data_IF_896967516850
#
_entry.id   IF_896967516850
#
_cell.length_a   1.000
_cell.length_b   1.000
_cell.length_c   1.000
_cell.angle_alpha   90.00
_cell.angle_beta   90.00
_cell.angle_gamma   90.00
#
_symmetry.space_group_name_H-M   'P 1'
#
loop_
_entity.id
_entity.type
_entity.pdbx_description
1 polymer ?
#
# COMPACT_ATOMS: atom_id res chain seq x y z
N UNK A 1 9.45 -14.35 1.35
CA UNK A 1 8.33 -15.12 1.19
C UNK A 1 7.45 -14.53 3.00
N UNK A 2 8.05 -14.03 4.35
CA UNK A 2 7.48 -13.01 4.66
C UNK A 2 7.02 -12.08 3.97
N UNK A 3 7.68 -10.89 3.03
CA UNK A 3 7.75 -10.47 2.01
C UNK A 3 6.36 -10.45 1.39
N UNK A 4 6.19 -11.20 0.80
CA UNK A 4 5.18 -11.52 -0.88
C UNK A 4 3.81 -12.02 0.43
N UNK A 5 3.82 -12.64 1.33
CA UNK A 5 2.33 -12.50 2.03
C UNK A 5 2.12 -11.36 3.18
N UNK A 6 2.82 -10.76 3.83
CA UNK A 6 2.58 -9.23 4.28
C UNK A 6 1.91 -8.01 3.05
N UNK A 7 2.52 -8.40 1.87
CA UNK A 7 2.36 -7.38 0.57
C UNK A 7 0.71 -7.67 0.50
N UNK A 8 0.78 -8.88 0.47
CA UNK A 8 -1.08 -9.71 0.06
C UNK A 8 -2.01 -9.41 1.52
N UNK A 9 -1.11 -9.50 2.25
CA UNK A 9 -2.15 -9.08 3.63
C UNK A 9 -2.39 -7.67 4.12
N UNK A 10 -1.09 -7.16 3.82
CA UNK A 10 -1.64 -5.35 3.58
C UNK A 10 -2.15 -4.92 2.54
N UNK A 11 -2.66 -5.44 1.59
CA UNK A 11 -3.65 -4.63 0.93
C UNK A 11 -4.67 -5.43 1.25
N UNK A 12 -5.43 -6.71 1.82
CA UNK A 12 -6.59 -7.11 1.71
C UNK A 12 -6.95 -6.57 3.16
N UNK A 13 -6.14 -6.19 4.19
CA UNK A 13 -6.78 -5.83 5.44
C UNK A 13 -6.57 -4.18 5.65
N UNK A 14 -5.74 -4.01 5.19
CA UNK A 14 -5.72 -2.42 4.79
C UNK A 14 -6.93 -1.64 4.17
N UNK A 15 -8.13 -1.45 4.98
CA UNK A 15 -9.45 -0.65 4.71
C UNK A 15 -9.12 0.84 4.19
N UNK A 16 -8.18 1.00 3.33
CA UNK A 16 -8.16 2.19 2.57
C UNK A 16 -7.83 3.17 3.47
N UNK A 17 -6.54 3.51 3.31
CA UNK A 17 -5.40 5.23 3.92
C UNK A 17 -5.85 6.28 2.92
N UNK A 18 -7.72 6.16 2.94
CA UNK A 18 -7.57 7.15 1.39
C UNK A 18 -8.41 8.87 1.89
N UNK A 19 -8.27 9.17 3.37
CA UNK A 19 -8.83 10.51 3.31
C UNK A 19 -7.94 11.91 3.33
N UNK A 20 -6.89 11.60 3.27
CA UNK A 20 -5.77 12.50 2.90
C UNK A 20 -6.17 13.44 1.76
N UNK A 21 -6.55 12.99 0.74
CA UNK A 21 -6.79 13.42 -0.64
C UNK A 21 -8.25 13.64 -1.60
N UNK A 22 -8.78 12.29 -1.21
CA UNK A 22 -10.32 12.10 -2.10
C UNK A 22 -11.67 12.40 -1.32
N UNK A 23 -11.60 13.67 -1.38
CA UNK A 23 -12.39 14.29 -0.76
C UNK A 23 -13.67 14.28 -1.86
N UNK A 24 -14.16 13.16 -2.71
CA UNK A 24 -15.09 12.93 -3.62
C UNK A 24 -15.72 11.22 -3.48
N UNK A 25 -17.03 10.83 -2.74
CA UNK A 25 -17.10 9.65 -2.85
C UNK A 25 -17.42 9.08 -4.33
N UNK A 26 -17.08 9.58 -5.44
CA UNK A 26 -17.02 9.28 -6.39
C UNK A 26 -15.48 8.54 -7.12
N UNK A 27 -15.05 9.34 -6.68
CA UNK A 27 -13.49 8.90 -7.02
C UNK A 27 -13.17 7.66 -6.14
N UNK A 28 -13.37 7.41 -4.95
CA UNK A 28 -12.95 6.01 -3.95
C UNK A 28 -13.71 5.32 -4.54
N UNK A 29 -15.14 5.12 -5.12
CA UNK A 29 -15.65 4.02 -5.72
C UNK A 29 -15.37 3.38 -6.92
N UNK A 30 -15.16 4.52 -7.78
CA UNK A 30 -14.13 4.22 -8.42
C UNK A 30 -12.71 3.31 -8.66
N UNK A 31 -11.84 4.29 -7.75
CA UNK A 31 -10.53 3.98 -7.44
C UNK A 31 -11.11 2.06 -6.75
N UNK A 32 -11.57 1.81 -6.09
CA UNK A 32 -11.63 0.58 -5.51
C UNK A 32 -12.70 -0.38 -6.53
N UNK A 33 -13.29 -0.35 -7.56
CA UNK A 33 -13.56 -0.84 -8.07
C UNK A 33 -12.93 -1.33 -9.22
N UNK A 34 -11.93 0.14 -9.74
CA UNK A 34 -10.97 -0.28 -10.77
C UNK A 34 -9.55 -1.34 -10.24
N UNK A 35 -8.96 -1.30 -9.31
CA UNK A 35 -8.08 -1.63 -8.25
C UNK A 35 -9.20 -3.32 -8.40
N UNK A 36 -10.16 -3.36 -7.75
CA UNK A 36 -10.82 -4.99 -8.03
C UNK A 36 -11.06 -5.37 -9.06
N UNK A 37 -11.34 -4.75 -10.27
CA UNK A 37 -11.28 -5.34 -11.90
C UNK A 37 -9.77 -5.68 -12.40
N UNK A 38 -8.52 -4.63 -11.98
CA UNK A 38 -7.06 -5.64 -12.29
C UNK A 38 -6.28 -6.39 -10.96
N UNK A 39 -7.05 -7.10 -10.56
CA UNK A 39 -6.66 -7.93 -10.01
C UNK A 39 -6.76 -7.71 -8.21
N UNK A 40 -7.38 -6.62 -7.62
CA UNK A 40 -6.98 -6.27 -5.93
C UNK A 40 -8.01 -7.86 -5.93
N UNK A 41 -7.38 -8.46 -5.26
CA UNK A 41 -7.77 -9.62 -4.26
C UNK A 41 -7.90 -10.97 -5.28
N UNK A 42 -7.23 -11.49 -6.14
CA UNK A 42 -7.37 -11.86 -7.23
C UNK A 42 -6.38 -12.44 -7.52
N UNK A 43 -6.15 -13.97 -8.32
CA UNK A 43 -4.76 -14.76 -8.74
C UNK A 43 -4.05 -13.33 -9.58
N UNK A 44 -4.71 -12.53 -10.28
CA UNK A 44 -3.75 -11.38 -11.31
C UNK A 44 -2.67 -10.95 -10.57
N UNK A 45 -3.32 -10.24 -9.39
CA UNK A 45 -2.59 -9.18 -8.68
C UNK A 45 -1.24 -10.46 -7.91
N UNK A 46 -1.68 -11.42 -7.07
CA UNK A 46 -0.99 -12.65 -6.88
C UNK A 46 0.28 -12.57 -7.98
N UNK A 47 0.13 -12.86 -9.18
CA UNK A 47 1.42 -13.36 -10.28
C UNK A 47 2.07 -11.96 -9.78
N UNK A 48 1.69 -10.77 -9.91
CA UNK A 48 2.41 -9.32 -10.18
C UNK A 48 3.12 -9.27 -8.64
N UNK A 49 2.67 -9.78 -7.72
CA UNK A 49 3.66 -9.58 -6.39
C UNK A 49 4.84 -10.94 -6.48
N UNK A 50 4.27 -12.59 -7.02
CA UNK A 50 5.39 -13.31 -7.14
C UNK A 50 6.76 -12.88 -8.17
N UNK A 51 5.94 -12.14 -8.85
CA UNK A 51 6.76 -11.98 -10.53
C UNK A 51 8.04 -10.79 -9.68
N UNK A 52 7.35 -9.53 -8.72
CA UNK A 52 8.02 -8.70 -8.64
C UNK A 52 9.20 -9.15 -7.02
N UNK A 53 8.73 -10.18 -6.03
CA UNK A 53 9.14 -10.69 -5.41
C UNK A 53 10.70 -11.84 -5.82
N UNK A 54 10.26 -12.48 -7.28
CA UNK A 54 12.03 -12.81 -7.66
C UNK A 54 12.74 -11.52 -8.01
N UNK A 55 12.20 -10.48 -8.60
CA UNK A 55 13.25 -9.45 -9.00
C UNK A 55 13.70 -8.55 -7.68
N UNK A 56 13.17 -8.85 -6.49
CA UNK A 56 13.40 -8.55 -5.04
C UNK A 56 14.68 -9.62 -4.67
N UNK A 57 14.63 -10.83 -5.02
CA UNK A 57 15.18 -11.63 -4.71
C UNK A 57 16.95 -11.94 -5.52
N UNK A 58 16.02 -11.46 -6.70
CA UNK A 58 18.01 -11.26 -7.25
C UNK A 58 18.36 -10.21 -6.88
N UNK A 59 17.84 -9.02 -6.80
CA UNK A 59 18.69 -7.93 -6.02
C UNK A 59 18.84 -7.85 -4.75
N UNK A 60 18.30 -8.78 -4.06
CA UNK A 60 19.23 -9.17 -2.49
C UNK A 60 20.40 -9.97 -2.76
N UNK A 61 20.27 -10.89 -3.34
CA UNK A 61 21.54 -12.28 -3.77
C UNK A 61 22.87 -11.19 -4.44
N UNK A 62 22.51 -9.92 -5.48
CA UNK A 62 23.85 -9.39 -5.66
C UNK A 62 24.80 -8.70 -4.17
N UNK A 63 23.97 -8.04 -3.20
CA UNK A 63 24.30 -7.46 -2.26
C UNK A 63 24.95 -8.52 -1.03
N UNK A 64 26.15 -8.16 -0.74
CA UNK A 64 26.66 -9.39 0.84
C UNK A 64 26.49 -8.46 1.92
N UNK A 65 25.87 -7.17 1.75
CA UNK A 65 24.95 -6.64 3.08
C UNK A 65 24.86 -5.39 2.01
N UNK A 66 23.14 -5.48 2.53
CA UNK A 66 22.30 -4.52 1.90
C UNK A 66 21.67 -3.46 3.09
N UNK A 67 20.80 -2.25 2.75
CA UNK A 67 19.85 -1.34 3.25
C UNK A 67 18.48 -2.10 2.70
N UNK A 68 17.33 -2.80 3.07
CA UNK A 68 16.13 -3.26 3.13
C UNK A 68 15.64 -1.92 2.35
N UNK A 69 15.35 -0.90 3.23
CA UNK A 69 14.39 -0.19 2.82
C UNK A 69 14.53 0.45 1.41
N UNK A 70 15.35 0.43 0.37
CA UNK A 70 15.88 0.72 -0.77
C UNK A 70 14.97 -0.39 -1.70
N UNK A 71 15.49 -1.62 -1.11
CA UNK A 71 14.36 -2.41 -2.13
C UNK A 71 13.35 -3.06 -1.70
N UNK A 72 13.02 -2.88 -0.54
CA UNK A 72 11.12 -2.90 -0.34
C UNK A 72 10.21 -1.88 -0.62
N UNK A 73 11.42 -0.45 -0.64
CA UNK A 73 10.57 0.51 -1.61
C UNK A 73 10.17 0.42 -2.88
N UNK A 74 11.24 0.04 -3.60
CA UNK A 74 11.34 -0.56 -5.31
C UNK A 74 10.38 -1.32 -5.64
N UNK A 75 9.95 -2.82 -4.52
CA UNK A 75 9.40 -3.52 -4.91
C UNK A 75 7.77 -3.53 -4.52
N UNK A 76 8.01 -2.82 -3.63
CA UNK A 76 6.36 -2.68 -3.26
C UNK A 76 5.91 -1.69 -4.48
N UNK A 77 6.40 -0.73 -4.12
CA UNK A 77 6.13 0.83 -5.52
C UNK A 77 5.87 0.24 -6.97
N UNK A 78 6.85 -1.20 -7.13
CA UNK A 78 6.58 -1.79 -8.67
C UNK A 78 5.42 -2.16 -8.44
N UNK A 79 4.96 -2.60 -7.54
CA UNK A 79 3.31 -3.29 -7.27
C UNK A 79 2.34 -2.58 -7.84
N UNK A 80 2.51 -1.43 -7.01
CA UNK A 80 1.47 -0.32 -7.12
C UNK A 80 1.51 0.42 -8.67
N UNK A 81 2.99 0.31 -9.64
CA UNK A 81 3.21 0.97 -10.49
C UNK A 81 2.60 -0.10 -11.61
N UNK A 82 2.44 -1.01 -11.44
CA UNK A 82 1.70 -2.28 -12.30
C UNK A 82 0.47 -1.93 -12.28
N UNK A 83 -0.16 -1.60 -11.13
CA UNK A 83 -1.50 -1.05 -10.95
C UNK A 83 -2.05 -0.37 -11.65
N UNK A 84 -0.96 1.09 -11.61
CA UNK A 84 -1.72 2.16 -11.70
C UNK A 84 -1.18 2.72 -13.22
N UNK A 85 0.05 2.15 -13.74
CA UNK A 85 0.34 2.22 -15.18
C UNK A 85 0.78 1.36 -15.78
N UNK A 86 0.51 0.11 -15.66
CA UNK A 86 0.49 -1.60 -16.35
C UNK A 86 2.10 -1.60 -16.21
N UNK A 87 2.77 -1.17 -15.72
CA UNK A 87 4.21 -1.46 -16.16
C UNK A 87 5.20 -1.40 -14.57
N UNK A 88 6.04 -2.24 -14.35
CA UNK A 88 7.58 -2.31 -13.66
C UNK A 88 7.71 -1.08 -13.91
N UNK A 89 9.35 -0.51 -13.35
CA UNK A 89 10.22 -0.20 -13.13
C UNK A 89 11.50 -0.83 -12.97
N UNK A 90 12.89 -0.90 -13.84
CA UNK A 90 14.33 -1.36 -13.21
C UNK A 90 14.08 -0.25 -11.79
N UNK A 91 15.25 -0.98 -10.70
CA UNK A 91 15.66 -0.87 -9.50
C UNK A 91 16.87 0.62 -9.61
N UNK A 92 17.59 0.45 -11.24
CA UNK A 92 18.28 1.25 -10.92
C UNK A 92 17.64 2.28 -12.24
N UNK A 93 16.51 2.44 -12.24
CA UNK A 93 15.42 3.39 -12.85
C UNK A 93 15.66 5.08 -12.78
N UNK A 94 16.67 6.07 -13.02
CA UNK A 94 16.64 6.92 -12.47
C UNK A 94 15.37 7.99 -11.92
N UNK A 95 14.68 7.86 -13.08
CA UNK A 95 13.52 8.57 -12.86
C UNK A 95 12.24 8.01 -11.76
N UNK A 96 12.37 6.76 -11.66
CA UNK A 96 11.56 6.18 -10.60
C UNK A 96 12.39 6.64 -9.06
N UNK A 97 13.95 6.10 -9.50
CA UNK A 97 14.33 6.46 -8.09
C UNK A 97 14.32 8.01 -7.03
N UNK A 98 14.41 8.87 -8.33
CA UNK A 98 14.09 10.23 -7.70
C UNK A 98 12.28 10.45 -7.21
N UNK A 99 11.08 9.45 -8.15
CA UNK A 99 10.07 9.36 -7.67
C UNK A 99 9.81 8.99 -6.12
N UNK A 100 10.55 7.52 -5.82
CA UNK A 100 10.57 7.67 -4.62
C UNK A 100 10.92 8.12 -3.47
N UNK A 101 12.26 8.55 -3.60
CA UNK A 101 12.74 9.52 -3.03
C UNK A 101 11.88 10.62 -2.51
N UNK A 102 11.39 11.04 -3.60
CA UNK A 102 10.44 12.36 -3.31
C UNK A 102 8.93 12.13 -2.71
N UNK A 103 8.41 11.16 -2.41
CA UNK A 103 7.47 9.94 -2.15
C UNK A 103 7.30 9.95 -0.88
N UNK A 104 8.82 9.35 -0.27
CA UNK A 104 9.07 9.24 1.16
C UNK A 104 9.36 10.71 1.64
N UNK A 105 9.84 11.53 0.97
CA UNK A 105 10.73 12.92 1.44
C UNK A 105 8.58 13.74 2.19
N UNK A 106 7.89 13.79 1.04
CA UNK A 106 6.57 14.04 1.39
C UNK A 106 6.14 13.42 2.42
N UNK A 107 6.10 11.82 2.67
CA UNK A 107 5.24 10.98 3.39
C UNK A 107 5.81 11.88 5.35
N UNK A 108 7.49 11.89 5.08
CA UNK A 108 7.74 11.94 6.70
C UNK A 108 7.97 13.45 6.76
N UNK A 109 7.42 14.48 5.58
CA UNK A 109 7.12 15.72 5.88
C UNK A 109 5.38 16.09 6.46
N UNK A 110 4.44 15.21 5.74
CA UNK A 110 3.25 14.86 6.12
C UNK A 110 3.04 14.47 7.22
N UNK A 111 3.82 14.02 8.25
CA UNK A 111 3.59 13.53 9.64
C UNK A 111 4.70 14.27 10.27
N UNK A 112 5.57 15.27 9.90
CA UNK A 112 6.14 16.13 11.08
C UNK A 112 5.38 17.40 10.68
N UNK A 113 4.34 18.07 9.41
CA UNK A 113 3.92 19.08 9.67
C UNK A 113 2.78 19.71 9.48
N UNK A 114 1.97 19.07 10.90
CA UNK A 114 0.78 19.87 11.64
C UNK A 114 1.89 21.03 12.31
N UNK A 115 0.96 22.38 12.18
CA UNK A 115 1.23 22.82 10.73
C UNK A 115 2.60 23.95 10.78
N UNK A 116 3.41 23.64 9.24
CA UNK A 116 5.06 24.27 9.01
C UNK A 116 5.07 24.89 7.88
N UNK A 117 6.37 25.25 7.17
CA UNK A 117 6.38 25.54 5.84
C UNK A 117 6.24 24.83 4.94
N UNK A 118 5.18 24.98 4.05
CA UNK A 118 4.48 24.34 2.95
C UNK A 118 5.15 24.46 1.82
N UNK A 119 5.58 25.22 1.54
CA UNK A 119 6.61 26.02 0.49
C UNK A 119 7.52 24.57 -0.63
N UNK A 120 8.05 23.95 0.56
CA UNK A 120 8.68 22.65 -0.11
C UNK A 120 7.71 21.57 -0.24
N UNK A 121 6.21 21.48 0.48
CA UNK A 121 5.97 20.46 0.06
C UNK A 121 5.11 20.57 -1.56
N UNK A 122 5.15 21.75 -2.02
CA UNK A 122 4.38 22.00 -3.14
C UNK A 122 5.92 21.51 -4.33
N UNK A 123 6.56 21.73 -4.33
CA UNK A 123 7.45 21.31 -5.15
C UNK A 123 7.89 19.51 -4.90
N UNK A 124 7.12 18.82 -4.22
CA UNK A 124 7.25 17.66 -4.00
C UNK A 124 6.16 16.82 -5.02
N UNK A 125 5.32 17.96 -4.55
CA UNK A 125 3.66 17.61 -5.29
C UNK A 125 3.58 18.20 -7.28
N UNK A 126 4.86 19.02 -7.10
CA UNK A 126 4.90 19.39 -8.99
C UNK A 126 5.13 18.07 -9.82
N UNK A 127 6.53 17.53 -8.80
CA UNK A 127 7.31 16.86 -9.31
C UNK A 127 6.32 15.51 -9.78
N UNK A 128 5.93 15.05 -8.48
CA UNK A 128 5.54 14.03 -8.66
C UNK A 128 3.32 14.19 -9.71
N UNK A 129 3.39 15.30 -9.75
CA UNK A 129 2.25 15.27 -10.73
C UNK A 129 2.63 15.48 -11.86
N UNK A 130 3.83 15.78 -12.27
CA UNK A 130 4.62 16.13 -13.77
C UNK A 130 4.86 14.48 -13.67
N UNK A 131 5.61 13.50 -12.89
CA UNK A 131 6.06 12.00 -13.38
C UNK A 131 4.43 11.31 -13.70
N UNK A 132 3.24 11.69 -13.10
CA UNK A 132 2.11 11.36 -13.11
C UNK A 132 1.61 11.53 -14.46
N UNK A 133 1.54 13.17 -14.66
CA UNK A 133 0.91 13.65 -15.90
C UNK A 133 2.09 13.17 -17.41
N UNK A 134 3.40 12.75 -17.28
CA UNK A 134 3.93 11.93 -18.10
C UNK A 134 3.78 10.71 -18.69
N UNK A 135 3.30 9.97 -17.39
CA UNK A 135 2.79 8.36 -17.87
C UNK A 135 1.49 9.07 -18.16
N UNK A 136 0.34 9.41 -18.06
CA UNK A 136 -1.41 10.20 -18.43
C UNK A 136 -0.78 10.15 -20.25
N UNK A 137 0.33 11.02 -20.80
CA UNK A 137 0.19 10.90 -22.07
C UNK A 137 0.39 10.44 -22.42
N UNK A 138 1.50 9.29 -21.85
CA UNK A 138 1.96 7.73 -22.85
C UNK A 138 0.57 7.17 -23.26
N UNK A 139 -0.08 6.74 -22.20
CA UNK A 139 -1.56 6.09 -21.97
C UNK A 139 -1.95 6.72 -22.95
N UNK A 140 -2.49 7.98 -22.81
CA UNK A 140 -3.64 8.64 -23.93
C UNK A 140 -3.10 8.55 -25.85
N UNK A 141 -1.52 8.12 -25.52
CA UNK A 141 -1.13 7.65 -27.32
C UNK A 141 -1.64 6.12 -27.94
N UNK A 142 -1.90 5.52 -27.45
CA UNK A 142 -2.09 3.63 -27.37
C UNK A 142 -3.22 3.79 -26.87
N UNK A 143 -4.03 4.10 -25.86
CA UNK A 143 -5.13 4.04 -25.47
C UNK A 143 -6.25 3.01 -26.70
N UNK A 144 -6.63 1.50 -25.98
CA UNK A 144 -7.69 1.05 -26.57
C UNK A 144 -8.76 0.89 -25.63
N UNK A 145 -9.86 1.48 -25.82
CA UNK A 145 -11.29 1.57 -24.81
C UNK A 145 -11.79 0.09 -24.89
N UNK A 146 -11.07 -0.57 -25.45
CA UNK A 146 -11.58 -2.09 -25.76
C UNK A 146 -11.05 -3.05 -24.46
N UNK A 147 -9.69 -2.41 -24.37
CA UNK A 147 -8.92 -3.44 -23.14
C UNK A 147 -8.20 -2.01 -22.33
N UNK A 148 -8.47 -1.60 -21.60
CA UNK A 148 -7.77 -1.10 -20.66
C UNK A 148 -6.73 -1.72 -19.69
N UNK A 149 -5.77 -1.16 -19.89
CA UNK A 149 -4.52 -2.30 -19.26
C UNK A 149 -4.57 -1.87 -17.75
N UNK A 150 -4.63 -0.82 -17.26
CA UNK A 150 -4.57 -0.49 -16.15
C UNK A 150 -5.47 1.18 -15.26
N UNK A 151 -5.50 1.14 -14.41
CA UNK A 151 -5.78 2.38 -13.44
C UNK A 151 -6.00 3.67 -14.05
N UNK A 152 -4.78 4.16 -14.97
CA UNK A 152 -5.06 5.44 -15.93
C UNK A 152 -5.37 4.99 -17.29
N UNK A 153 -5.45 4.04 -18.07
CA UNK A 153 -6.22 3.65 -18.71
C UNK A 153 -8.12 4.05 -18.49
N UNK A 154 -7.93 3.21 -17.17
CA UNK A 154 -9.76 2.91 -17.23
C UNK A 154 -10.38 4.41 -16.65
N UNK A 155 -9.23 5.09 -15.94
CA UNK A 155 -10.01 6.64 -15.79
C UNK A 155 -9.89 7.48 -16.98
N UNK A 156 -9.15 7.63 -17.71
CA UNK A 156 -9.25 8.10 -19.04
C UNK A 156 -10.64 7.70 -19.56
N UNK A 157 -10.80 6.59 -19.76
CA UNK A 157 -11.85 6.16 -20.67
C UNK A 157 -12.83 7.13 -19.90
N UNK A 158 -13.24 6.85 -18.56
CA UNK A 158 -14.16 7.22 -17.43
C UNK A 158 -14.59 8.54 -17.71
N UNK A 159 -13.00 9.82 -18.10
CA UNK A 159 -12.96 10.95 -18.15
C UNK A 159 -13.94 11.19 -19.50
N UNK A 160 -13.66 10.47 -20.39
CA UNK A 160 -14.54 10.75 -21.93
C UNK A 160 -16.12 10.00 -21.81
N UNK A 161 -16.30 9.54 -21.07
CA UNK A 161 -17.84 9.00 -20.69
C UNK A 161 -18.35 9.55 -19.91
N UNK A 162 -18.00 10.58 -18.68
CA UNK A 162 -18.80 11.32 -17.62
C UNK A 162 -17.91 12.79 -17.28
N UNK A 163 -19.30 13.91 -17.66
CA UNK A 163 -18.91 15.27 -17.73
C UNK A 163 -18.42 15.59 -16.28
N UNK A 164 -19.02 14.86 -15.11
CA UNK A 164 -18.93 15.28 -13.32
C UNK A 164 -18.04 14.54 -12.53
N UNK A 165 -16.75 15.05 -12.38
CA UNK A 165 -15.83 14.92 -11.36
C UNK A 165 -14.72 14.22 -11.46
N UNK A 166 -14.36 13.90 -13.20
CA UNK A 166 -12.67 13.48 -13.31
C UNK A 166 -12.18 14.29 -14.50
N UNK A 167 -11.56 14.27 -13.80
CA UNK A 167 -10.43 15.44 -14.84
C UNK A 167 -8.97 14.92 -14.50
N UNK A 168 -7.79 15.37 -15.33
CA UNK A 168 -6.59 15.21 -15.57
C UNK A 168 -5.94 15.37 -14.01
N UNK A 169 -5.95 16.60 -13.28
CA UNK A 169 -5.39 17.05 -12.17
C UNK A 169 -6.44 15.86 -11.14
N UNK A 170 -7.69 15.60 -11.13
CA UNK A 170 -8.17 14.34 -9.91
C UNK A 170 -7.05 12.95 -10.33
N UNK A 171 -7.11 12.90 -11.62
CA UNK A 171 -6.26 11.42 -11.93
C UNK A 171 -5.05 11.55 -11.68
N UNK A 172 -4.12 12.68 -11.42
CA UNK A 172 -2.76 12.83 -10.76
C UNK A 172 -2.96 12.79 -9.47
N UNK A 173 -3.90 13.11 -8.28
CA UNK A 173 -3.59 13.25 -6.96
C UNK A 173 -4.25 11.78 -7.14
N UNK A 174 -5.23 11.40 -7.21
CA UNK A 174 -5.88 9.96 -7.41
C UNK A 174 -4.60 8.83 -7.46
N UNK A 175 -3.78 8.88 -8.27
CA UNK A 175 -2.45 7.95 -8.51
C UNK A 175 -1.67 7.86 -7.37
N UNK A 176 -1.12 9.46 -7.29
CA UNK A 176 -0.10 10.02 -6.13
C UNK A 176 -0.80 9.76 -4.90
N UNK A 177 -2.43 9.40 -4.33
CA UNK A 177 -2.62 8.55 -3.01
C UNK A 177 -2.20 7.15 -3.06
N UNK A 178 -2.90 6.81 -4.05
CA UNK A 178 -2.27 4.73 -4.84
C UNK A 178 -0.81 4.76 -3.84
N UNK A 179 0.09 5.67 -4.69
CA UNK A 179 1.51 5.48 -4.06
C UNK A 179 1.60 5.82 -2.93
N UNK A 180 1.32 6.75 -2.33
CA UNK A 180 1.96 7.21 -1.19
C UNK A 180 1.44 6.25 0.09
N UNK A 181 -0.26 5.85 -0.08
CA UNK A 181 -0.59 4.86 1.01
C UNK A 181 -0.26 3.21 0.90
N UNK A 182 0.13 2.35 -0.70
CA UNK A 182 0.55 1.50 -0.73
C UNK A 182 1.53 1.61 -0.87
N UNK A 183 3.10 2.19 -0.85
CA UNK A 183 4.61 2.37 -1.02
C UNK A 183 4.92 1.82 0.54
N UNK A 184 4.63 3.56 1.49
CA UNK A 184 5.27 3.49 2.74
C UNK A 184 4.86 3.00 3.39
N UNK A 185 3.35 2.34 3.79
CA UNK A 185 2.94 1.60 4.65
C UNK A 185 3.19 0.18 4.55
N UNK A 186 3.66 -0.20 3.39
CA UNK A 186 4.06 -1.98 3.60
C UNK A 186 5.07 -1.51 3.46
N UNK A 187 6.79 -0.74 2.99
CA UNK A 187 7.51 -0.75 2.76
C UNK A 187 8.41 -0.78 4.48
N UNK A 188 7.16 0.14 5.24
CA UNK A 188 7.94 -0.05 6.43
C UNK A 188 7.43 -1.20 7.08
N UNK A 189 6.15 -1.99 7.11
CA UNK A 189 6.10 -2.72 8.15
C UNK A 189 6.92 -4.21 7.58
N UNK A 190 7.40 -3.98 5.90
CA UNK A 190 8.11 -4.85 5.62
C UNK A 190 9.89 -5.46 6.49
N UNK A 191 10.11 -3.95 6.92
CA UNK A 191 11.10 -3.52 7.81
C UNK A 191 11.21 -3.49 9.20
N UNK A 192 9.89 -3.83 9.38
CA UNK A 192 9.66 -3.88 10.79
C UNK A 192 10.02 -5.99 11.12
N UNK A 193 9.12 -6.18 10.01
CA UNK A 193 8.66 -7.90 10.17
C UNK A 193 10.57 -8.36 9.93
N UNK A 194 11.53 -7.52 9.52
CA UNK A 194 12.58 -8.11 9.14
C UNK A 194 13.19 -8.20 10.48
N UNK A 195 13.04 -6.71 10.88
CA UNK A 195 13.61 -6.83 12.53
C UNK A 195 13.27 -7.18 13.45
N UNK A 196 11.92 -7.47 13.75
CA UNK A 196 11.34 -8.27 15.04
C UNK A 196 11.75 -10.30 14.37
N UNK A 197 12.09 -10.16 13.54
CA UNK A 197 12.61 -11.70 12.86
C UNK A 197 14.09 -12.17 12.81
N UNK A 198 14.90 -10.66 12.64
CA UNK A 198 15.93 -10.94 13.28
C UNK A 198 16.46 -11.07 14.89
N UNK A 199 15.24 -10.09 15.83
CA UNK A 199 15.37 -10.10 17.14
C UNK A 199 15.23 -11.27 18.09
N UNK A 200 13.88 -11.67 17.33
CA UNK A 200 13.36 -13.04 17.98
C UNK A 200 13.50 -14.44 16.91
N UNK A 201 14.82 -15.33 16.73
CA UNK A 201 15.52 -16.14 16.19
C UNK A 201 14.31 -17.25 16.06
N UNK A 202 13.86 -18.06 17.64
CA UNK A 202 12.70 -18.67 17.65
C UNK A 202 11.27 -18.77 17.07
N UNK A 203 10.90 -17.07 16.89
CA UNK A 203 9.90 -17.57 15.39
C UNK A 203 10.57 -17.26 14.52
N UNK A 204 11.23 -16.52 13.85
CA UNK A 204 11.81 -16.83 12.54
C UNK A 204 12.06 -18.35 12.34
N UNK A 205 12.89 -19.00 12.89
CA UNK A 205 12.75 -20.30 13.13
C UNK A 205 11.65 -21.15 12.93
N UNK A 206 10.97 -21.05 13.38
CA UNK A 206 9.34 -21.85 13.52
C UNK A 206 8.34 -21.42 11.91
N UNK A 207 8.76 -20.31 11.98
CA UNK A 207 7.93 -19.31 10.58
C UNK A 207 8.76 -20.57 9.04
N UNK A 208 10.24 -20.77 9.67
CA UNK A 208 10.69 -21.02 8.44
C UNK A 208 10.55 -23.13 8.12
N UNK A 209 10.31 -23.51 9.59
CA UNK A 209 9.64 -25.15 9.69
C UNK A 209 8.60 -25.17 9.30
N UNK A 210 7.55 -23.84 9.23
CA UNK A 210 5.52 -24.02 9.07
C UNK A 210 6.54 -23.80 6.89
N UNK A 211 6.91 -22.83 6.60
CA UNK A 211 6.90 -22.67 5.38
C UNK A 211 8.19 -24.03 4.28
N UNK A 212 8.56 -24.58 5.09
CA UNK A 212 9.32 -25.82 4.52
C UNK A 212 7.93 -27.09 4.36
N UNK A 213 7.31 -27.01 5.42
CA UNK A 213 6.33 -27.96 5.95
C UNK A 213 5.60 -27.98 4.83
N UNK A 214 4.51 -27.03 4.67
CA UNK A 214 3.31 -26.68 3.67
C UNK A 214 4.28 -26.26 2.21
N UNK A 215 5.06 -25.66 2.11
CA UNK A 215 5.41 -25.29 0.70
C UNK A 215 6.58 -25.76 0.39
N UNK A 216 7.83 -26.61 0.83
CA UNK A 216 9.12 -26.89 0.71
C UNK A 216 9.78 -26.11 -0.22
N UNK A 217 10.37 -26.98 -1.25
CA UNK A 217 10.39 -26.64 -2.46
C UNK A 217 9.66 -27.31 -4.13
N UNK A 218 8.22 -27.27 -3.15
CA UNK A 218 7.79 -28.10 -4.47
C UNK A 218 7.04 -27.39 -5.27
N UNK A 219 6.87 -25.36 -4.73
CA UNK A 219 6.49 -24.84 -5.43
C UNK A 219 6.73 -23.53 -5.07
N UNK A 220 6.31 -22.34 -5.77
CA UNK A 220 6.57 -20.69 -5.31
C UNK A 220 5.29 -20.81 -4.42
N UNK A 221 5.51 -20.11 -2.75
CA UNK A 221 4.62 -19.59 -2.50
C UNK A 221 3.28 -19.03 -2.89
N UNK A 222 2.10 -18.93 -2.02
CA UNK A 222 1.14 -18.22 -3.19
C UNK A 222 -0.54 -18.37 -2.43
N UNK A 223 -1.11 -17.39 -2.45
CA UNK A 223 -2.07 -17.24 -1.53
C UNK A 223 -2.85 -18.45 -0.71
N UNK A 224 -2.83 -19.57 -1.82
CA UNK A 224 -3.60 -20.52 -1.47
C UNK A 224 -3.14 -21.55 -0.33
N UNK A 225 -1.72 -21.24 0.09
CA UNK A 225 -0.99 -22.02 0.94
C UNK A 225 -1.67 -20.74 2.56
N UNK A 226 -2.04 -19.84 2.30
CA UNK A 226 -2.08 -18.84 3.72
C UNK A 226 -2.58 -19.50 4.80
N UNK A 227 -4.02 -20.24 4.05
CA UNK A 227 -5.20 -21.21 5.60
C UNK A 227 -4.27 -22.23 5.85
N UNK A 228 -3.24 -23.00 5.39
CA UNK A 228 -2.61 -24.02 5.79
C UNK A 228 -1.08 -23.16 6.59
N UNK A 229 -0.88 -21.98 7.00
CA UNK A 229 0.26 -21.31 7.60
C UNK A 229 -0.56 -20.46 8.44
N UNK A 230 -1.15 -21.59 9.79
CA UNK A 230 -1.22 -20.79 10.90
C UNK A 230 -1.20 -19.44 11.72
N UNK A 231 0.89 -20.04 12.09
CA UNK A 231 1.87 -19.55 12.65
C UNK A 231 2.42 -18.86 12.02
N UNK A 232 2.54 -18.27 10.91
CA UNK A 232 3.31 -17.46 9.85
C UNK A 232 2.10 -16.09 9.54
N UNK A 233 1.10 -16.86 9.37
CA UNK A 233 -0.42 -15.91 9.62
C UNK A 233 -0.56 -15.12 10.82
N UNK A 234 -0.07 -15.85 11.88
CA UNK A 234 -0.10 -15.09 13.43
C UNK A 234 1.30 -13.95 13.56
N UNK A 235 2.32 -14.75 12.69
CA UNK A 235 3.36 -13.70 13.18
C UNK A 235 3.28 -12.20 12.76
N UNK A 236 2.74 -12.75 10.87
CA UNK A 236 2.51 -11.34 10.53
C UNK A 236 1.70 -10.29 11.14
N UNK A 237 0.18 -11.21 11.70
CA UNK A 237 -0.37 -10.29 12.24
C UNK A 237 0.45 -9.24 13.34
N UNK A 238 1.14 -10.20 13.89
CA UNK A 238 1.47 -9.63 15.32
C UNK A 238 2.76 -8.53 15.13
N UNK A 239 3.34 -8.54 13.89
CA UNK A 239 4.05 -7.69 13.41
C UNK A 239 3.30 -6.37 13.23
N UNK A 240 2.27 -6.11 12.57
CA UNK A 240 1.78 -5.27 11.92
C UNK A 240 0.80 -4.79 13.65
N UNK A 241 0.91 -5.34 14.64
CA UNK A 241 0.37 -4.87 15.72
C UNK A 241 1.42 -4.42 16.43
N UNK A 242 2.49 -4.51 16.28
CA UNK A 242 3.76 -4.33 17.23
C UNK A 242 4.34 -3.18 16.77
N UNK A 243 4.41 -3.28 14.93
CA UNK A 243 4.88 -2.15 14.16
C UNK A 243 3.96 -0.75 14.13
N UNK A 244 2.92 -0.81 14.41
CA UNK A 244 1.82 -0.06 14.77
C UNK A 244 2.10 1.62 13.65
N UNK A 245 2.42 0.98 12.36
CA UNK A 245 2.62 2.12 11.46
C UNK A 245 2.14 3.02 11.14
N UNK A 246 0.62 3.38 11.61
CA UNK A 246 -0.04 4.31 12.07
C UNK A 246 -0.99 4.37 12.94
N UNK A 247 -0.08 5.32 14.15
CA UNK A 247 -0.98 4.91 15.67
C UNK A 247 -1.99 5.76 15.55
N UNK A 248 -2.06 6.78 14.88
CA UNK A 248 -3.40 7.98 14.83
C UNK A 248 -4.38 7.42 13.93
N UNK A 249 -4.16 6.12 13.03
CA UNK A 249 -5.29 6.39 11.72
C UNK A 249 -5.53 7.03 10.95
N UNK A 250 -6.27 7.57 10.07
CA UNK A 250 -6.21 8.62 9.40
C UNK A 250 -7.71 9.37 10.26
N UNK A 251 -7.61 10.62 10.12
CA UNK A 251 -8.89 11.23 11.04
C UNK A 251 -9.93 11.01 10.05
N UNK A 252 -11.36 11.17 10.97
CA UNK A 252 -12.29 11.06 10.55
C UNK A 252 -13.29 11.51 11.08
N UNK A 253 -14.19 11.83 9.70
CA UNK A 253 -15.41 13.29 10.04
C UNK A 253 -16.81 12.50 10.10
N UNK A 254 -17.55 12.99 10.89
CA UNK A 254 -18.92 12.43 11.30
C UNK A 254 -20.06 12.77 9.89
N UNK A 255 -20.26 11.71 9.34
CA UNK A 255 -21.80 12.05 8.58
C UNK A 255 -22.64 12.42 8.64
N UNK A 256 -23.18 12.32 9.83
CA UNK A 256 -24.08 13.07 10.34
C UNK A 256 -23.75 13.85 11.90
N UNK A 257 -24.86 14.65 12.46
CA UNK A 257 -24.83 14.60 13.93
C UNK A 257 -25.11 13.27 15.03
N UNK A 258 -24.05 13.24 15.63
CA UNK A 258 -24.27 11.63 16.36
C UNK A 258 -24.07 11.75 17.69
N UNK A 259 -24.04 10.67 18.81
CA UNK A 259 -23.93 10.79 20.00
C UNK A 259 -22.84 9.51 19.58
N UNK A 260 -21.82 9.62 20.42
CA UNK A 260 -20.40 8.60 20.68
C UNK A 260 -20.52 8.82 22.41
N UNK A 261 -20.57 7.56 23.15
CA UNK A 261 -20.00 7.61 23.88
C UNK A 261 -20.77 8.52 25.08
N UNK A 262 -21.88 9.21 25.20
CA UNK A 262 -22.46 10.39 25.78
C UNK A 262 -22.07 11.86 25.08
N UNK A 263 -20.90 11.83 24.37
CA UNK A 263 -20.74 12.96 23.53
C UNK A 263 -21.64 13.35 22.52
N UNK A 264 -22.16 14.50 22.31
CA UNK A 264 -22.88 14.84 21.11
C UNK A 264 -21.46 15.64 19.59
N UNK A 265 -21.40 14.89 18.86
CA UNK A 265 -20.41 15.17 18.02
C UNK A 265 -21.12 16.00 16.51
N UNK A 266 -20.99 16.42 16.19
CA UNK A 266 -21.51 17.67 14.95
C UNK A 266 -21.12 17.07 14.05
N UNK A 267 -21.91 16.71 12.58
CA UNK A 267 -21.77 16.79 11.36
C UNK A 267 -20.19 18.34 10.90
N UNK A 268 -19.68 17.44 10.38
CA UNK A 268 -18.31 17.71 9.73
C UNK A 268 -17.11 18.11 11.11
N UNK A 269 -17.64 17.55 12.01
CA UNK A 269 -16.04 17.63 13.35
C UNK A 269 -15.61 16.53 12.92
N UNK A 270 -14.36 16.55 13.17
CA UNK A 270 -13.32 15.87 12.72
C UNK A 270 -12.54 15.19 14.06
N UNK A 271 -12.50 13.30 14.33
CA UNK A 271 -12.14 12.94 15.23
C UNK A 271 -10.77 12.21 14.79
N UNK A 272 -10.43 11.28 15.74
CA UNK A 272 -8.85 10.18 15.60
C UNK A 272 -9.82 8.87 16.16
N UNK A 273 -9.24 8.04 15.78
CA UNK A 273 -9.98 6.70 16.31
C UNK A 273 -8.69 5.94 16.56
N UNK A 274 -8.34 6.09 17.90
CA UNK A 274 -6.95 5.11 18.97
C UNK A 274 -7.49 3.63 18.66
N UNK A 275 -8.40 2.92 18.54
CA UNK A 275 -8.89 1.33 18.03
C UNK A 275 -7.57 0.09 18.47
N UNK A 276 -6.62 0.61 18.02
CA UNK A 276 -5.27 -0.26 17.65
C UNK A 276 -4.49 -0.48 18.76
N UNK A 277 -4.44 0.57 19.69
CA UNK A 277 -3.94 0.57 20.95
C UNK A 277 -4.42 0.21 22.12
N UNK A 278 -5.83 -0.54 22.05
CA UNK A 278 -5.95 -0.89 23.49
C UNK A 278 -5.96 -1.83 23.79
N UNK A 279 -5.16 -2.07 25.09
CA UNK A 279 -4.88 -3.19 25.82
C UNK A 279 -5.81 -4.03 26.15
N UNK A 280 -7.70 -4.32 26.01
CA UNK A 280 -8.42 -5.18 27.03
C UNK A 280 -9.20 -5.22 25.52
N UNK A 281 -8.87 -5.20 24.84
CA UNK A 281 -9.02 -6.22 22.93
C UNK A 281 -8.08 -7.48 23.31
N UNK A 282 -7.33 -7.44 23.64
CA UNK A 282 -6.15 -8.50 23.08
C UNK A 282 -6.58 -10.25 24.39
N UNK A 283 -6.64 -9.41 25.63
CA UNK A 283 -7.11 -10.57 26.75
C UNK A 283 -8.04 -11.62 26.32
N UNK A 284 -8.44 -10.92 25.30
CA UNK A 284 -9.94 -12.46 24.81
C UNK A 284 -9.49 -12.88 23.88
N UNK A 285 -8.44 -12.60 22.99
CA UNK A 285 -7.69 -13.89 22.07
C UNK A 285 -6.69 -14.27 22.71
N UNK A 286 -6.32 -14.20 23.57
CA UNK A 286 -5.29 -15.24 24.15
C UNK A 286 -6.40 -16.69 24.62
N UNK A 287 -7.08 -16.25 25.16
CA UNK A 287 -8.20 -16.95 25.62
C UNK A 287 -8.99 -17.81 24.88
N UNK A 288 -8.99 -17.82 23.39
CA UNK A 288 -9.62 -18.37 22.69
C UNK A 288 -8.99 -19.10 21.16
N UNK A 289 -7.28 -18.84 21.90
CA UNK A 289 -5.99 -19.95 20.94
C UNK A 289 -5.45 -21.00 21.44
#
# INVERSE_FOLDING_TARGET
LAASLTFALLFCNVKLFLPLFLSHDKQRRFALSTLRSFGLGKSSMERSICEECHHLLEEIEKEKAFHPARLFNNAVSNIICQLVMGRRFDYSDHNFQIMLKTLMELYIKLMKHLPGPHNKMFSYFKYLERFISQEVQGHKKDLDPNNPRDYIDTFILEMQNSNLGFSEANLAVCSLDLFLAGTETTSTTLLWALTFLIKYPDVQEKVQAEIDRVIGQTHQPTMADRPNMPYTDAVIHEIQRMGNIVPLNGLRMAANDTTLGGYFIPKVHTYIDHSHSRSQNWLRFVHVS
#
